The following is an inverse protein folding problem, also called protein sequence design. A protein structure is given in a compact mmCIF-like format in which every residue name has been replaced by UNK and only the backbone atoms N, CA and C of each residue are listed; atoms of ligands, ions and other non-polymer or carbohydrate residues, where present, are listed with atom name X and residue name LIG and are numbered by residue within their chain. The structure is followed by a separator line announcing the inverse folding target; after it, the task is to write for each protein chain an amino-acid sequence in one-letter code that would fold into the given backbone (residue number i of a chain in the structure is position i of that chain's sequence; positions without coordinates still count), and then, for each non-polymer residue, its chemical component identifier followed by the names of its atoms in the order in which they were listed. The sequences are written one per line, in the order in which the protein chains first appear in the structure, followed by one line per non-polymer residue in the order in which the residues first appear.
data_IF_520564812370
#
_entry.id   IF_520564812370
#
_cell.length_a   1.000
_cell.length_b   1.000
_cell.length_c   1.000
_cell.angle_alpha   90.00
_cell.angle_beta   90.00
_cell.angle_gamma   90.00
#
_symmetry.space_group_name_H-M   'P 1'
#
loop_
_entity.id
_entity.type
_entity.pdbx_description
1 polymer ?
#
# COMPACT_ATOMS: atom_id res chain seq x y z
N UNK A 1 1.35 -0.30 0.93
CA UNK A 1 0.65 0.50 1.75
C UNK A 1 1.09 1.97 1.20
N UNK A 2 2.20 2.41 1.70
CA UNK A 2 3.08 3.48 1.75
C UNK A 2 3.32 3.72 -0.04
N UNK A 3 3.53 2.93 -0.78
CA UNK A 3 3.87 3.61 -2.33
C UNK A 3 2.46 4.44 -2.88
N UNK A 4 1.41 3.55 -2.28
CA UNK A 4 0.37 4.10 -3.12
C UNK A 4 -0.05 5.54 -2.51
N UNK A 5 0.30 5.91 -1.01
CA UNK A 5 0.10 6.91 -0.28
C UNK A 5 1.34 7.77 -1.10
N UNK A 6 2.50 7.84 -0.89
CA UNK A 6 3.56 8.34 -2.05
C UNK A 6 3.32 8.93 -3.09
N UNK A 7 2.93 8.05 -3.89
CA UNK A 7 2.57 8.36 -4.85
C UNK A 7 1.49 9.17 -5.52
N UNK A 8 0.22 9.21 -4.81
CA UNK A 8 -1.19 9.85 -4.62
C UNK A 8 -0.66 11.48 -3.99
N UNK A 9 0.65 11.80 -3.23
CA UNK A 9 0.68 12.72 -2.47
C UNK A 9 0.97 14.50 -3.45
N UNK A 10 0.17 15.12 -3.03
CA UNK A 10 0.48 16.40 -4.12
C UNK A 10 1.97 16.90 -3.78
N UNK A 11 2.63 16.55 -3.41
CA UNK A 11 4.15 16.28 -3.02
C UNK A 11 4.93 15.54 -4.24
N UNK A 12 4.30 15.08 -4.55
CA UNK A 12 5.05 13.87 -5.49
C UNK A 12 4.81 14.01 -7.11
N UNK A 13 3.17 14.04 -7.02
CA UNK A 13 2.22 14.62 -8.42
C UNK A 13 2.93 16.06 -8.86
N UNK A 14 2.74 16.96 -7.73
CA UNK A 14 3.08 18.42 -8.56
C UNK A 14 4.74 18.21 -8.84
N UNK A 15 5.62 18.27 -9.19
CA UNK A 15 7.22 17.94 -9.07
C UNK A 15 6.97 16.67 -10.64
N UNK A 16 6.18 16.11 -11.21
CA UNK A 16 6.11 15.11 -11.88
C UNK A 16 6.65 13.67 -11.71
N UNK A 17 6.96 13.66 -10.52
CA UNK A 17 7.28 12.35 -10.14
C UNK A 17 6.68 11.26 -9.90
N UNK A 18 5.08 11.38 -9.66
CA UNK A 18 3.90 10.64 -10.25
C UNK A 18 2.90 11.08 -10.78
N UNK A 19 2.64 10.06 -12.11
CA UNK A 19 1.65 10.30 -12.77
C UNK A 19 0.03 10.24 -12.03
N UNK A 20 -0.57 9.86 -11.17
CA UNK A 20 -1.02 9.76 -10.69
C UNK A 20 -2.27 10.91 -10.73
N UNK A 21 -3.34 10.44 -11.27
CA UNK A 21 -4.67 11.46 -11.14
C UNK A 21 -5.78 10.93 -10.26
N UNK A 22 -6.78 11.48 -10.10
CA UNK A 22 -7.98 11.43 -9.79
C UNK A 22 -9.14 10.55 -10.86
N UNK A 23 -9.54 9.46 -10.83
CA UNK A 23 -10.20 8.66 -11.21
C UNK A 23 -9.13 7.74 -12.30
N UNK A 24 -8.09 7.51 -12.02
CA UNK A 24 -7.13 6.74 -12.78
C UNK A 24 -7.60 5.32 -11.53
N UNK A 25 -6.91 4.16 -12.66
CA UNK A 25 -7.38 3.14 -12.29
C UNK A 25 -5.31 2.44 -11.96
N UNK A 26 -5.15 2.17 -10.96
CA UNK A 26 -3.72 2.48 -10.56
C UNK A 26 -3.31 0.88 -10.54
N UNK A 27 -4.21 0.02 -10.31
CA UNK A 27 -3.63 -1.59 -10.64
C UNK A 27 -3.75 -1.97 -12.16
N UNK A 28 -4.30 -1.17 -12.96
CA UNK A 28 -4.27 -1.28 -14.54
C UNK A 28 -5.14 -2.59 -14.54
N UNK A 29 -5.20 -3.07 -15.92
CA UNK A 29 -6.26 -3.97 -16.54
C UNK A 29 -5.57 -5.18 -15.94
N UNK A 30 -6.41 -6.15 -15.89
CA UNK A 30 -6.21 -7.73 -15.34
C UNK A 30 -6.04 -8.20 -14.80
N UNK A 31 -6.73 -7.37 -13.39
CA UNK A 31 -6.50 -7.72 -12.32
C UNK A 31 -7.30 -8.82 -11.85
N UNK A 32 -6.45 -10.29 -11.73
CA UNK A 32 -7.11 -11.51 -11.37
C UNK A 32 -7.16 -11.80 -9.91
N UNK A 33 -6.38 -11.14 -8.97
CA UNK A 33 -6.34 -11.13 -7.54
C UNK A 33 -7.48 -9.65 -6.93
N UNK A 34 -7.46 -9.43 -5.77
CA UNK A 34 -8.73 -8.63 -5.26
C UNK A 34 -7.99 -6.98 -5.69
N UNK A 35 -9.31 -6.32 -5.53
CA UNK A 35 -9.24 -5.00 -5.48
C UNK A 35 -8.63 -4.11 -4.62
N UNK A 36 -8.25 -3.00 -4.57
CA UNK A 36 -7.27 -2.41 -3.64
C UNK A 36 -8.23 -1.81 -3.22
N UNK A 37 -8.81 -1.52 -1.87
CA UNK A 37 -9.69 -0.12 -1.22
C UNK A 37 -8.64 0.27 -0.01
N UNK A 38 -8.38 1.61 0.03
CA UNK A 38 -7.37 2.14 0.64
C UNK A 38 -8.26 3.64 1.10
N UNK A 39 -8.29 3.75 2.80
CA UNK A 39 -8.90 4.95 3.25
C UNK A 39 -7.59 5.63 4.37
N UNK A 40 -7.23 6.36 4.35
CA UNK A 40 -6.21 7.67 4.66
C UNK A 40 -7.31 8.15 6.09
N UNK A 41 -6.66 7.59 7.48
CA UNK A 41 -7.28 7.69 8.68
C UNK A 41 -6.70 9.12 9.04
N UNK A 42 -7.85 9.82 9.35
CA UNK A 42 -7.37 11.45 10.11
C UNK A 42 -7.26 11.32 11.57
N UNK A 43 -5.91 11.15 12.41
CA UNK A 43 -5.57 10.44 13.43
C UNK A 43 -5.39 11.98 14.34
N UNK A 44 -5.51 13.35 13.67
CA UNK A 44 -6.36 14.53 14.66
C UNK A 44 -7.11 15.60 13.96
N UNK A 45 -7.83 16.11 14.31
CA UNK A 45 -9.06 16.74 13.69
C UNK A 45 -8.41 18.21 13.01
N UNK A 46 -7.48 18.39 13.06
CA UNK A 46 -6.57 19.61 12.18
C UNK A 46 -5.33 19.18 11.83
N UNK A 47 -4.50 19.50 10.81
CA UNK A 47 -3.19 19.60 9.97
C UNK A 47 -2.62 20.61 10.74
N UNK A 48 -1.13 20.05 10.62
CA UNK A 48 0.17 21.57 11.26
C UNK A 48 -0.44 22.40 10.67
N UNK A 49 -1.24 22.75 9.54
CA UNK A 49 -1.35 23.84 8.48
C UNK A 49 -2.59 24.45 8.87
N UNK A 50 -3.42 23.61 9.98
CA UNK A 50 -5.31 23.96 10.21
C UNK A 50 -5.99 23.82 9.38
N UNK A 51 -5.71 22.67 8.45
CA UNK A 51 -6.63 22.28 7.47
C UNK A 51 -7.29 21.26 8.26
N UNK A 52 -8.73 21.43 8.35
CA UNK A 52 -10.03 20.29 8.97
C UNK A 52 -9.39 18.89 8.10
N UNK A 53 -9.40 18.29 8.84
CA UNK A 53 -8.78 16.32 8.83
C UNK A 53 -10.24 15.63 8.87
N UNK A 54 -10.08 14.44 8.04
CA UNK A 54 -11.22 13.76 7.85
C UNK A 54 -10.43 12.70 7.33
N UNK A 55 -11.65 11.52 7.37
CA UNK A 55 -10.77 10.46 6.56
C UNK A 55 -11.67 10.20 5.36
N UNK A 56 -10.30 9.91 4.54
CA UNK A 56 -10.36 9.74 3.12
C UNK A 56 -10.02 8.80 2.40
N UNK A 57 -10.92 8.23 1.14
CA UNK A 57 -10.93 7.38 0.75
C UNK A 57 -10.19 7.51 -0.54
N UNK A 58 -8.66 6.97 -0.49
CA UNK A 58 -7.53 7.41 -1.44
C UNK A 58 -7.87 6.23 -2.82
N UNK A 59 -8.22 4.93 -2.45
CA UNK A 59 -8.14 4.06 -3.17
C UNK A 59 -10.09 3.70 -3.14
N UNK A 60 -10.88 3.34 -3.89
CA UNK A 60 -11.72 2.00 -4.44
C UNK A 60 -11.89 1.76 -5.39
N UNK A 61 -11.70 0.17 -4.90
CA UNK A 61 -12.18 -0.87 -6.54
C UNK A 61 -10.68 -0.41 -7.59
N UNK A 62 -9.47 -0.28 -6.68
CA UNK A 62 -8.41 0.41 -7.43
C UNK A 62 -7.83 1.58 -8.30
N UNK A 63 -9.12 1.82 -8.10
CA UNK A 63 -9.40 3.28 -8.88
C UNK A 63 -8.84 4.60 -7.63
N UNK A 64 -8.16 5.52 -7.72
CA UNK A 64 -7.50 6.42 -7.51
C UNK A 64 -8.81 7.71 -7.22
N UNK A 65 -9.26 7.93 -6.09
CA UNK A 65 -10.64 8.99 -5.60
C UNK A 65 -9.83 10.13 -5.28
N UNK A 66 -8.52 10.24 -4.77
CA UNK A 66 -8.40 11.59 -4.46
C UNK A 66 -6.67 11.62 -4.52
N UNK A 67 -5.82 13.47 -4.63
CA UNK A 67 -4.61 13.15 -4.50
C UNK A 67 -4.39 13.82 -3.02
N UNK A 68 -3.97 13.93 -1.92
CA UNK A 68 -3.87 14.12 -0.83
C UNK A 68 -2.75 15.19 -0.64
N UNK A 69 -2.43 16.22 0.99
CA UNK A 69 -1.14 16.63 1.03
C UNK A 69 -1.56 18.07 1.51
N UNK A 70 -0.76 18.63 1.70
CA UNK A 70 -0.71 19.92 2.34
C UNK A 70 -1.23 21.11 1.15
N UNK A 71 -1.70 22.11 2.24
CA UNK A 71 -2.03 23.38 1.44
C UNK A 71 -0.83 24.26 0.22
N UNK A 72 0.27 23.92 -0.07
CA UNK A 72 0.95 24.67 -0.95
C UNK A 72 1.28 23.81 -2.20
N UNK A 73 1.04 22.51 -2.01
CA UNK A 73 0.97 21.91 -3.41
C UNK A 73 -0.51 21.31 -3.98
N UNK A 74 -1.10 21.09 -3.14
CA UNK A 74 -2.93 21.16 -3.80
C UNK A 74 -2.94 22.39 -4.23
N UNK A 75 -2.61 23.59 -3.65
CA UNK A 75 -3.19 24.84 -4.48
C UNK A 75 -2.45 24.65 -6.04
N UNK A 76 -1.24 24.49 -5.98
CA UNK A 76 -0.46 24.59 -7.21
C UNK A 76 -0.90 23.62 -8.58
N UNK A 77 -1.89 22.27 -7.71
CA UNK A 77 -2.44 21.59 -8.35
C UNK A 77 -3.83 21.75 -9.02
N UNK A 78 -4.18 22.26 -8.22
CA UNK A 78 -6.23 23.06 -8.00
C UNK A 78 -6.72 22.10 -7.82
N UNK A 79 -6.43 21.74 -6.56
CA UNK A 79 -7.64 20.49 -5.33
C UNK A 79 -7.05 21.25 -4.69
N UNK A 80 -8.39 20.70 -3.51
CA UNK A 80 -8.53 20.91 -2.68
C UNK A 80 -7.48 20.18 -1.18
N UNK A 81 -6.63 20.74 -0.43
CA UNK A 81 -5.91 20.61 0.71
C UNK A 81 -6.65 19.84 1.73
N UNK A 82 -6.09 18.34 1.88
CA UNK A 82 -6.57 17.64 2.94
C UNK A 82 -5.95 17.10 4.11
N UNK A 83 -4.37 18.11 4.13
CA UNK A 83 -3.59 17.61 5.21
C UNK A 83 -2.53 16.04 4.67
N UNK A 84 -1.90 16.16 5.95
CA UNK A 84 -0.44 15.03 5.36
C UNK A 84 -1.19 13.99 6.62
N UNK A 85 -1.45 12.63 6.55
CA UNK A 85 -1.56 11.78 7.06
C UNK A 85 -0.76 10.78 7.89
N UNK A 86 -1.04 10.22 8.80
CA UNK A 86 -0.15 8.78 8.92
C UNK A 86 -0.67 7.90 9.66
N UNK A 87 -1.65 7.80 9.43
CA UNK A 87 -2.51 6.40 9.43
C UNK A 87 -3.42 6.15 8.34
N UNK A 88 -3.26 4.51 7.85
CA UNK A 88 -4.04 4.62 6.24
C UNK A 88 -4.51 3.07 6.98
N UNK A 89 -5.68 2.69 6.56
CA UNK A 89 -6.24 1.28 6.59
C UNK A 89 -6.43 0.58 5.01
N UNK A 90 -5.91 -0.47 5.07
CA UNK A 90 -6.60 -1.55 3.42
C UNK A 90 -7.67 -2.15 4.15
N UNK A 91 -8.80 -2.42 3.87
CA UNK A 91 -10.11 -3.15 3.39
C UNK A 91 -9.26 -4.34 3.83
N UNK A 92 -10.32 -5.33 4.48
CA UNK A 92 -9.74 -7.15 4.44
C UNK A 92 -9.99 -7.64 3.71
N UNK A 93 -9.37 -8.68 3.15
CA UNK A 93 -9.34 -9.44 1.85
C UNK A 93 -11.00 -10.34 2.08
N UNK A 94 -10.76 -11.26 0.80
CA UNK A 94 -12.37 -12.49 0.87
C UNK A 94 -11.52 -13.45 1.49
N UNK A 95 -10.10 -13.76 1.31
CA UNK A 95 -9.12 -15.00 1.91
C UNK A 95 -9.00 -15.23 3.57
N UNK A 96 -9.12 -16.24 3.58
CA UNK A 96 -8.64 -17.03 4.74
C UNK A 96 -6.87 -17.18 5.26
N UNK A 97 -6.53 -16.85 6.25
CA UNK A 97 -4.96 -17.35 5.86
C UNK A 97 -4.92 -18.76 6.02
N UNK A 98 -5.40 -19.43 6.25
CA UNK A 98 -5.39 -20.97 5.90
C UNK A 98 -5.73 -21.41 4.95
N UNK A 99 -6.38 -20.97 3.97
CA UNK A 99 -7.07 -21.25 2.14
C UNK A 99 -5.41 -20.56 1.74
N UNK A 100 -4.85 -19.29 2.14
CA UNK A 100 -3.68 -19.00 1.30
C UNK A 100 -2.85 -19.85 1.47
N UNK A 101 -2.53 -20.89 2.80
CA UNK A 101 -1.92 -21.58 3.03
C UNK A 101 -2.10 -23.55 2.34
N UNK A 102 -2.52 -23.64 1.54
CA UNK A 102 -3.01 -24.76 0.89
C UNK A 102 -2.10 -25.31 -0.40
N UNK A 103 -1.81 -24.07 -0.89
CA UNK A 103 -0.75 -24.09 -1.69
C UNK A 103 0.93 -24.12 -1.31
N UNK A 104 2.04 -24.73 -1.72
CA UNK A 104 2.93 -24.57 -1.60
C UNK A 104 3.49 -22.75 -1.20
N UNK A 105 4.05 -22.25 -0.26
CA UNK A 105 4.12 -20.76 0.04
C UNK A 105 5.53 -20.56 1.11
N UNK A 106 6.02 -19.74 0.60
CA UNK A 106 7.43 -18.93 1.66
C UNK A 106 6.47 -17.96 2.46
N UNK A 107 5.97 -18.02 3.99
CA UNK A 107 5.73 -17.01 5.13
C UNK A 107 6.69 -16.64 5.49
N UNK A 108 7.05 -15.38 5.18
CA UNK A 108 7.92 -13.97 5.26
C UNK A 108 7.62 -13.56 6.97
N UNK A 109 8.40 -14.04 8.03
CA UNK A 109 7.87 -13.17 9.45
C UNK A 109 8.70 -12.12 10.05
N UNK A 110 9.95 -11.60 9.21
CA UNK A 110 10.56 -10.70 9.38
C UNK A 110 11.60 -10.87 8.69
N UNK A 111 11.76 -9.68 8.10
CA UNK A 111 12.93 -8.94 7.13
C UNK A 111 14.38 -8.46 8.19
N UNK A 112 15.75 -8.83 7.58
CA UNK A 112 16.80 -8.02 8.53
C UNK A 112 16.85 -6.15 7.80
N UNK A 113 16.55 -6.46 6.61
CA UNK A 113 16.37 -4.90 6.15
C UNK A 113 15.01 -5.68 4.87
N UNK A 114 14.42 -4.31 4.81
CA UNK A 114 13.43 -4.29 3.41
C UNK A 114 13.73 -2.73 3.10
N UNK A 115 13.01 -2.27 1.87
CA UNK A 115 13.01 -1.18 0.93
C UNK A 115 12.53 -1.58 0.24
N UNK A 116 11.93 -0.42 -0.34
CA UNK A 116 10.91 0.23 -1.77
C UNK A 116 11.03 1.49 -2.33
N UNK A 117 11.27 1.73 -3.17
CA UNK A 117 11.00 2.76 -4.10
C UNK A 117 9.88 3.11 -4.44
N UNK A 118 9.45 3.98 -3.87
CA UNK A 118 8.62 4.63 -4.31
C UNK A 118 8.11 5.20 -5.71
N UNK A 119 9.12 5.20 -6.41
CA UNK A 119 8.64 5.62 -7.77
C UNK A 119 8.72 4.60 -8.94
N UNK A 120 9.11 3.82 -8.75
CA UNK A 120 9.44 2.33 -9.75
C UNK A 120 8.82 1.69 -9.27
N UNK A 121 8.29 1.32 -8.09
CA UNK A 121 7.21 -0.07 -7.18
C UNK A 121 8.43 -0.91 -6.76
N UNK A 122 9.99 -0.86 -7.11
CA UNK A 122 10.70 -2.34 -6.57
C UNK A 122 11.09 -2.39 -5.33
N UNK A 123 11.32 -3.43 -4.94
CA UNK A 123 11.24 -3.94 -3.42
C UNK A 123 12.15 -4.57 -3.20
N UNK A 124 13.05 -4.95 -2.57
CA UNK A 124 13.68 -5.55 -1.86
C UNK A 124 13.62 -5.71 -0.54
N UNK A 125 14.06 -7.26 -0.09
CA UNK A 125 14.26 -7.21 1.56
C UNK A 125 15.08 -8.76 1.89
N UNK A 126 16.25 -9.02 2.99
CA UNK A 126 17.18 -9.96 3.15
C UNK A 126 15.96 -10.74 4.30
N UNK A 127 15.79 -12.09 3.75
CA UNK A 127 15.08 -12.92 4.90
C UNK A 127 15.66 -12.99 6.38
N UNK A 128 15.25 -12.56 7.56
CA UNK A 128 15.86 -13.20 8.66
C UNK A 128 15.14 -14.10 9.35
N UNK A 129 13.83 -14.08 9.16
CA UNK A 129 12.79 -15.33 9.47
C UNK A 129 11.90 -15.73 8.35
N UNK A 130 11.45 -17.10 8.21
CA UNK A 130 10.40 -17.32 7.16
C UNK A 130 10.35 -18.55 7.66
N UNK A 131 9.04 -18.92 6.85
CA UNK A 131 8.42 -20.54 6.94
C UNK A 131 8.28 -20.93 5.26
N UNK A 132 8.71 -21.97 5.40
CA UNK A 132 8.84 -22.44 3.81
C UNK A 132 7.77 -23.81 3.45
N UNK A 133 7.07 -24.11 3.26
CA UNK A 133 5.90 -24.77 2.57
C UNK A 133 6.09 -25.49 1.55
N UNK A 134 6.58 -26.51 1.57
CA UNK A 134 7.07 -27.39 0.23
C UNK A 134 5.52 -28.33 -0.48
N UNK A 135 4.93 -28.18 0.14
CA UNK A 135 3.80 -29.13 -0.35
C UNK A 135 3.68 -30.20 1.08
N UNK A 136 4.58 -30.91 1.19
CA UNK A 136 4.46 -32.05 2.10
C UNK A 136 4.67 -31.43 3.69
N UNK A 137 5.49 -30.63 4.21
CA UNK A 137 6.05 -30.12 5.35
C UNK A 137 6.67 -28.55 5.56
N UNK A 138 6.65 -28.10 6.75
CA UNK A 138 6.62 -26.40 7.22
C UNK A 138 7.93 -26.98 7.44
N UNK A 139 9.22 -25.88 7.19
CA UNK A 139 10.05 -25.76 7.24
C UNK A 139 10.94 -24.42 7.85
N UNK A 140 11.40 -24.11 8.85
CA UNK A 140 11.85 -22.52 9.05
C UNK A 140 13.12 -22.55 8.14
N UNK A 141 13.21 -21.14 7.85
CA UNK A 141 14.41 -20.80 7.10
C UNK A 141 14.90 -19.46 7.11
N UNK A 142 15.93 -19.15 6.90
CA UNK A 142 16.81 -17.93 7.51
C UNK A 142 17.75 -17.68 6.08
N UNK A 143 18.11 -16.67 5.76
CA UNK A 143 18.88 -15.87 4.98
C UNK A 143 18.09 -15.77 3.51
N UNK A 144 18.69 -15.54 2.38
CA UNK A 144 18.44 -15.21 0.78
C UNK A 144 17.60 -14.05 1.22
N UNK A 145 16.91 -13.52 -0.13
CA UNK A 145 16.03 -12.61 -0.06
C UNK A 145 15.03 -12.82 -1.13
N UNK A 146 13.74 -11.30 -1.08
CA UNK A 146 12.38 -11.61 -1.72
C UNK A 146 12.47 -10.16 -2.22
N UNK A 147 12.71 -10.42 -3.88
CA UNK A 147 12.32 -9.15 -4.82
C UNK A 147 11.63 -8.90 -5.70
N UNK A 148 11.03 -8.02 -5.98
CA UNK A 148 9.91 -7.52 -6.98
C UNK A 148 9.49 -6.63 -7.52
N UNK A 149 8.78 -6.02 -8.40
CA UNK A 149 7.92 -4.71 -8.42
C UNK A 149 6.75 -5.07 -8.24
N UNK A 150 6.23 -3.90 -6.88
CA UNK A 150 4.55 -4.05 -6.76
C UNK A 150 3.76 -4.22 -8.12
N UNK A 151 4.40 -3.05 -8.86
CA UNK A 151 3.22 -2.66 -10.70
C UNK A 151 2.70 -3.68 -11.01
N UNK A 152 3.47 -4.97 -10.81
CA UNK A 152 3.71 -6.45 -11.82
C UNK A 152 2.52 -7.06 -10.45
N UNK A 153 2.95 -6.84 -9.23
CA UNK A 153 2.54 -8.16 -8.13
C UNK A 153 0.82 -7.40 -7.88
N UNK A 154 0.56 -6.67 -7.91
CA UNK A 154 -0.43 -5.53 -7.63
C UNK A 154 -1.52 -6.38 -7.90
N UNK A 155 -1.39 -7.10 -9.40
CA UNK A 155 -2.51 -7.58 -10.64
C UNK A 155 -2.57 -8.82 -9.93
N UNK A 156 -2.25 -9.80 -8.92
CA UNK A 156 -2.62 -11.45 -7.86
C UNK A 156 -2.36 -11.12 -6.68
N UNK A 157 -2.66 -9.97 -5.65
CA UNK A 157 -2.46 -9.82 -4.53
C UNK A 157 -3.69 -10.46 -3.95
N UNK A 158 -3.53 -11.11 -3.15
CA UNK A 158 -4.97 -11.79 -2.30
C UNK A 158 -4.77 -11.08 -0.57
N UNK A 159 -6.17 -10.50 0.40
CA UNK A 159 -5.49 -10.02 1.81
C UNK A 159 -6.39 -11.34 2.42
N UNK A 160 -5.91 -11.26 3.74
CA UNK A 160 -6.84 -12.08 4.77
C UNK A 160 -8.08 -11.03 4.72
N UNK A 161 -9.09 -11.61 5.22
CA UNK A 161 -10.44 -11.34 5.59
C UNK A 161 -10.36 -11.24 6.86
N UNK A 162 -9.10 -11.29 7.82
CA UNK A 162 -8.99 -10.77 9.60
C UNK A 162 -8.18 -9.31 9.57
N UNK A 163 -7.52 -9.38 8.74
CA UNK A 163 -6.45 -8.32 8.43
C UNK A 163 -6.69 -6.51 8.82
N UNK A 164 -7.52 -6.63 10.30
CA UNK A 164 -8.09 -5.11 10.67
C UNK A 164 -7.05 -4.78 10.86
N UNK A 165 -5.52 -3.94 10.22
CA UNK A 165 -4.44 -3.01 10.56
C UNK A 165 -4.90 -1.79 9.97
N UNK A 166 -4.60 -0.80 10.89
CA UNK A 166 -4.72 0.11 10.19
C UNK A 166 -2.67 0.54 10.66
N UNK A 167 -2.44 0.86 9.53
CA UNK A 167 -1.14 0.92 9.77
C UNK A 167 -0.84 2.43 9.99
N UNK A 168 0.30 2.63 10.72
CA UNK A 168 0.44 4.18 10.93
C UNK A 168 2.09 4.07 10.16
N UNK A 169 2.22 4.85 9.24
CA UNK A 169 3.53 5.57 8.38
C UNK A 169 4.39 5.98 8.93
N UNK A 170 5.49 5.57 9.16
CA UNK A 170 7.17 6.53 10.08
C UNK A 170 7.62 7.69 8.83
#
# INVERSE_FOLDING_TARGET
IDFYMDRSSSGMVYPGYSNYQAGMDVQGEKVQGEKLNITLHASNPYSSEGIPMKDLTLLKEGELKAIHGNARFAYYLGVEPTGIYSAVKLDNGTKTLEEMKKEPYLYVVSFSDFSMDSLSGYFGGEIRLAYLFDGEKVTPVTGGSVSGNLLELQKDMAFDQNGDAIHYTK
#
